data_IF_279900512460
#
_entry.id   IF_279900512460
#
_cell.length_a   1.000
_cell.length_b   1.000
_cell.length_c   1.000
_cell.angle_alpha   90.00
_cell.angle_beta   90.00
_cell.angle_gamma   90.00
#
_symmetry.space_group_name_H-M   'P 1'
#
loop_
_entity.id
_entity.type
_entity.pdbx_description
1 polymer ?
#
# COMPACT_ATOMS: atom_id res chain seq x y z
N UNK A 1 -28.46 1.13 -16.89
CA UNK A 1 -27.50 1.00 -17.98
C UNK A 1 -26.31 2.16 -17.40
N UNK A 2 -25.19 1.46 -17.22
CA UNK A 2 -23.83 2.55 -16.97
C UNK A 2 -22.57 2.12 -17.83
N UNK A 3 -23.01 0.99 -18.65
CA UNK A 3 -21.63 -0.07 -19.54
C UNK A 3 -21.11 0.77 -20.58
N UNK A 4 -22.19 1.62 -21.36
CA UNK A 4 -22.22 2.46 -22.70
C UNK A 4 -20.99 3.71 -22.47
N UNK A 5 -20.67 3.92 -21.12
CA UNK A 5 -19.84 4.89 -20.16
C UNK A 5 -18.67 4.68 -20.10
N UNK A 6 -18.86 3.03 -19.73
CA UNK A 6 -17.99 1.93 -19.17
C UNK A 6 -16.95 2.17 -20.37
N UNK A 7 -17.11 1.46 -21.32
CA UNK A 7 -16.97 0.75 -22.75
C UNK A 7 -16.13 1.61 -23.42
N UNK A 8 -16.69 3.44 -23.68
CA UNK A 8 -16.37 4.67 -24.04
C UNK A 8 -14.78 5.26 -23.52
N UNK A 9 -14.93 4.57 -21.93
CA UNK A 9 -13.54 4.78 -20.99
C UNK A 9 -12.50 4.11 -21.47
N UNK A 10 -12.96 2.67 -21.53
CA UNK A 10 -11.94 1.80 -21.61
C UNK A 10 -11.46 1.60 -23.50
N UNK A 11 -12.18 2.40 -24.26
CA UNK A 11 -12.08 2.43 -25.87
C UNK A 11 -10.77 3.61 -25.80
N UNK A 12 -10.84 4.84 -25.13
CA UNK A 12 -9.88 5.86 -24.97
C UNK A 12 -8.59 5.12 -24.30
N UNK A 13 -8.56 4.48 -22.94
CA UNK A 13 -7.76 3.75 -22.64
C UNK A 13 -7.06 3.05 -23.58
N UNK A 14 -7.88 2.09 -24.07
CA UNK A 14 -6.67 1.29 -25.33
C UNK A 14 -6.41 2.30 -26.41
N UNK A 15 -6.69 3.04 -26.82
CA UNK A 15 -5.85 3.79 -27.60
C UNK A 15 -4.70 4.23 -27.33
N UNK A 16 -4.74 4.69 -25.90
CA UNK A 16 -4.06 5.37 -25.27
C UNK A 16 -2.31 4.16 -24.98
N UNK A 17 -2.94 3.13 -24.46
CA UNK A 17 -2.14 2.09 -24.38
C UNK A 17 -1.62 1.79 -25.98
N UNK A 18 -1.91 1.77 -26.89
CA UNK A 18 -1.90 1.34 -28.49
C UNK A 18 -0.41 2.57 -28.75
N UNK A 19 -1.14 3.71 -28.26
CA UNK A 19 -0.20 4.73 -28.46
C UNK A 19 1.10 5.05 -27.84
N UNK A 20 1.05 4.78 -26.64
CA UNK A 20 2.41 4.38 -25.59
C UNK A 20 3.37 3.29 -25.95
N UNK A 21 2.79 2.14 -26.95
CA UNK A 21 3.61 1.04 -27.05
C UNK A 21 3.35 -0.08 -25.73
N UNK A 22 2.95 0.46 -25.20
CA UNK A 22 3.11 -0.69 -23.88
C UNK A 22 1.56 -1.50 -23.90
N UNK A 23 1.05 -1.62 -25.22
CA UNK A 23 -0.43 -2.72 -25.18
C UNK A 23 0.82 -3.99 -25.81
N UNK A 24 2.04 -3.67 -26.33
CA UNK A 24 2.97 -4.91 -26.85
C UNK A 24 3.62 -5.75 -25.73
N UNK A 25 3.47 -5.45 -24.82
CA UNK A 25 4.47 -5.37 -23.43
C UNK A 25 3.67 -5.72 -22.33
N UNK A 26 2.59 -6.11 -22.64
CA UNK A 26 1.46 -6.45 -21.71
C UNK A 26 1.53 -8.21 -21.94
N UNK A 27 2.45 -9.05 -21.76
CA UNK A 27 2.34 -10.09 -21.23
C UNK A 27 1.74 -10.83 -20.70
N UNK A 28 1.12 -10.13 -19.24
CA UNK A 28 0.41 -10.84 -18.14
C UNK A 28 -1.12 -10.57 -18.23
N UNK A 29 -1.87 -9.66 -19.05
CA UNK A 29 -2.90 -8.88 -19.05
C UNK A 29 -3.07 -8.15 -17.90
N UNK A 30 -4.34 -7.50 -17.92
CA UNK A 30 -4.75 -6.01 -17.15
C UNK A 30 -5.08 -6.78 -15.99
N UNK A 31 -4.45 -5.65 -15.10
CA UNK A 31 -5.17 -5.36 -13.34
C UNK A 31 -5.97 -4.54 -13.35
N UNK A 32 -7.06 -4.36 -13.22
CA UNK A 32 -8.20 -3.57 -12.59
C UNK A 32 -8.11 -3.53 -11.92
N UNK A 33 -8.53 -2.18 -10.84
CA UNK A 33 -8.11 -1.40 -9.51
C UNK A 33 -9.25 0.01 -8.98
N UNK A 34 -9.17 0.02 -7.77
CA UNK A 34 -10.18 1.25 -7.61
C UNK A 34 -11.49 0.99 -7.12
N UNK A 35 -12.42 1.63 -6.85
CA UNK A 35 -13.79 2.07 -6.61
C UNK A 35 -14.87 1.11 -8.02
N UNK A 36 -13.86 1.43 -8.97
CA UNK A 36 -14.78 1.43 -10.01
C UNK A 36 -14.75 -0.31 -10.47
N UNK A 37 -13.53 -0.56 -10.11
CA UNK A 37 -13.41 -2.55 -10.98
C UNK A 37 -14.38 -3.06 -9.57
N UNK A 38 -14.91 -2.86 -8.58
CA UNK A 38 -16.03 -3.34 -8.01
C UNK A 38 -17.32 -3.57 -8.91
N UNK A 39 -17.65 -2.66 -9.71
CA UNK A 39 -18.88 -2.47 -9.93
C UNK A 39 -18.83 -4.25 -11.07
N UNK A 40 -20.52 -5.11 -11.02
CA UNK A 40 -20.76 -6.26 -11.41
C UNK A 40 -20.03 -6.23 -12.62
N UNK A 41 -20.15 -6.97 -13.36
CA UNK A 41 -19.67 -7.56 -14.64
C UNK A 41 -18.24 -6.40 -15.13
N UNK A 42 -17.52 -5.47 -14.22
CA UNK A 42 -16.46 -4.88 -14.66
C UNK A 42 -15.38 -5.72 -15.95
N UNK A 43 -14.89 -6.63 -15.30
CA UNK A 43 -13.77 -7.27 -15.28
C UNK A 43 -14.18 -8.15 -16.90
N UNK A 44 -15.69 -8.56 -17.06
CA UNK A 44 -15.96 -9.04 -18.31
C UNK A 44 -15.88 -8.10 -18.91
N UNK A 45 -16.30 -7.25 -19.40
CA UNK A 45 -16.44 -5.71 -20.03
C UNK A 45 -15.20 -5.22 -20.35
N UNK A 46 -13.77 -5.07 -19.44
CA UNK A 46 -12.63 -5.07 -20.05
C UNK A 46 -11.86 -6.33 -20.70
N UNK A 47 -12.45 -7.45 -20.79
CA UNK A 47 -11.72 -8.87 -21.06
C UNK A 47 -12.68 -8.30 -22.61
N UNK A 48 -13.73 -7.82 -22.59
CA UNK A 48 -14.33 -7.98 -24.09
C UNK A 48 -13.56 -6.93 -25.39
N UNK A 49 -13.42 -5.41 -24.19
CA UNK A 49 -12.72 -4.23 -24.72
C UNK A 49 -11.38 -5.19 -25.36
N UNK A 50 -10.34 -5.31 -24.62
CA UNK A 50 -9.07 -5.65 -24.40
C UNK A 50 -8.99 -7.22 -25.09
N UNK A 51 -9.54 -7.75 -25.47
CA UNK A 51 -9.40 -9.00 -25.80
C UNK A 51 -8.19 -9.56 -25.09
N UNK A 52 -7.97 -9.67 -23.56
CA UNK A 52 -6.62 -10.13 -22.63
C UNK A 52 -7.25 -10.56 -21.50
N UNK A 53 -6.54 -11.49 -20.94
CA UNK A 53 -7.09 -11.72 -19.45
C UNK A 53 -7.20 -10.39 -18.51
N UNK A 54 -8.22 -10.79 -17.88
CA UNK A 54 -8.23 -9.57 -16.65
C UNK A 54 -8.62 -9.97 -15.05
N UNK A 55 -7.45 -9.41 -13.99
CA UNK A 55 -8.29 -9.47 -12.91
C UNK A 55 -8.42 -8.38 -11.94
N UNK A 56 -9.26 -8.56 -10.70
CA UNK A 56 -9.58 -7.53 -10.18
C UNK A 56 -8.37 -7.52 -9.10
N UNK A 57 -7.70 -6.38 -9.07
CA UNK A 57 -6.15 -6.13 -7.98
C UNK A 57 -7.19 -5.85 -7.07
N UNK A 58 -6.17 -6.39 -5.94
CA UNK A 58 -6.72 -5.57 -4.22
C UNK A 58 -4.72 -5.33 -3.50
N UNK A 59 -4.99 -4.32 -2.81
CA UNK A 59 -4.01 -4.79 -1.83
C UNK A 59 -3.46 -5.96 -0.88
N UNK A 60 -2.37 -6.53 -1.34
CA UNK A 60 -2.28 -7.98 -1.10
C UNK A 60 -1.45 -7.68 0.15
N UNK A 61 -1.48 -8.99 1.27
CA UNK A 61 -0.58 -9.59 2.18
C UNK A 61 0.88 -9.30 1.54
N UNK A 62 1.89 -9.03 2.28
CA UNK A 62 3.21 -9.07 2.10
C UNK A 62 3.81 -8.55 0.39
N UNK A 63 2.74 -7.62 -0.10
CA UNK A 63 3.24 -5.97 -1.05
C UNK A 63 4.30 -5.19 0.10
N UNK A 64 5.65 -6.30 -0.31
CA UNK A 64 6.78 -5.16 0.64
C UNK A 64 7.57 -4.96 -1.04
N UNK A 65 7.80 -3.68 -0.39
CA UNK A 65 8.59 -2.86 -1.56
C UNK A 65 9.94 -2.59 -1.51
N UNK A 66 10.60 -3.73 -0.88
CA UNK A 66 11.95 -3.82 -0.59
C UNK A 66 12.28 -4.94 0.87
N UNK A 67 13.27 -5.69 0.77
CA UNK A 67 13.22 -6.26 2.59
C UNK A 67 13.95 -5.21 3.61
N UNK A 68 12.49 -6.10 4.36
CA UNK A 68 12.62 -5.04 5.71
C UNK A 68 12.10 -3.64 6.14
N UNK A 69 10.99 -3.50 5.42
CA UNK A 69 10.20 -2.35 5.18
C UNK A 69 8.72 -2.53 5.92
N UNK A 70 8.18 -1.60 6.79
CA UNK A 70 6.62 -1.54 7.32
C UNK A 70 5.61 -2.07 6.19
N UNK A 71 5.31 -3.59 6.40
CA UNK A 71 4.29 -3.84 5.98
C UNK A 71 3.19 -3.76 6.85
N UNK A 72 2.03 -2.38 5.57
CA UNK A 72 0.77 -2.01 6.22
C UNK A 72 -0.05 -3.01 5.59
N UNK A 73 0.30 -4.29 5.18
CA UNK A 73 -0.30 -5.58 4.51
C UNK A 73 -0.31 -6.55 5.33
N UNK A 74 0.21 -6.63 7.07
CA UNK A 74 0.30 -7.70 7.88
C UNK A 74 -0.55 -7.20 9.00
N UNK A 75 -1.03 -8.12 10.19
CA UNK A 75 -1.57 -8.04 11.16
C UNK A 75 -3.14 -7.70 10.70
N UNK A 76 -3.64 -7.11 11.91
CA UNK A 76 -5.53 -6.79 11.57
C UNK A 76 -6.19 -5.91 10.92
N UNK A 77 -4.93 -4.87 10.26
CA UNK A 77 -4.93 -3.56 9.26
C UNK A 77 -4.88 -4.49 8.03
N UNK A 78 -4.34 -5.12 7.98
CA UNK A 78 -4.48 -6.22 6.68
C UNK A 78 -5.92 -5.81 5.92
N UNK A 79 -6.66 -6.65 6.76
CA UNK A 79 -8.29 -7.22 6.05
C UNK A 79 -9.10 -6.24 5.82
N UNK A 80 -8.92 -4.80 6.65
CA UNK A 80 -9.77 -4.02 6.22
C UNK A 80 -8.77 -2.98 4.23
N UNK A 81 -8.20 -2.90 4.43
CA UNK A 81 -7.49 -2.79 3.11
C UNK A 81 -7.20 -3.45 1.74
N UNK A 82 -7.95 -4.87 1.90
CA UNK A 82 -8.15 -5.84 1.04
C UNK A 82 -9.59 -5.22 0.07
N UNK A 83 -9.24 -3.99 -0.37
CA UNK A 83 -10.31 -3.62 -1.17
C UNK A 83 -10.23 -3.01 -2.42
N UNK A 84 -10.41 -2.68 -3.58
CA UNK A 84 -9.36 -2.75 -4.75
C UNK A 84 -9.20 -0.58 -4.47
N UNK A 85 -10.23 0.11 -3.77
CA UNK A 85 -10.80 1.40 -3.17
C UNK A 85 -9.09 1.89 -2.92
N UNK A 86 -8.59 0.94 -2.38
CA UNK A 86 -7.46 1.64 -1.58
C UNK A 86 -6.56 1.34 -1.97
N UNK A 87 -6.07 0.57 -3.77
CA UNK A 87 -4.49 0.22 -3.81
C UNK A 87 -4.13 1.96 -3.94
N UNK A 88 -4.70 2.62 -4.58
CA UNK A 88 -3.71 3.92 -4.41
C UNK A 88 -3.11 4.77 -3.32
N UNK A 89 -4.09 4.54 -1.87
CA UNK A 89 -3.56 4.72 -0.84
C UNK A 89 -2.47 4.17 -0.49
N UNK A 90 -1.89 2.53 0.07
CA UNK A 90 -1.76 1.89 0.29
C UNK A 90 -0.21 1.71 -0.53
N UNK A 91 -0.60 2.01 -2.17
CA UNK A 91 0.53 2.17 -3.27
C UNK A 91 1.71 3.33 -2.37
N UNK A 92 1.01 4.67 -2.28
CA UNK A 92 1.46 5.71 -1.85
C UNK A 92 2.77 5.62 -0.90
N UNK A 93 1.86 4.75 0.18
CA UNK A 93 2.80 4.75 1.54
C UNK A 93 3.96 3.59 1.48
N UNK A 94 3.27 2.54 0.74
CA UNK A 94 4.79 1.24 0.95
C UNK A 94 5.60 2.23 0.04
N UNK A 95 5.29 3.25 -0.94
CA UNK A 95 6.20 3.53 -2.11
C UNK A 95 7.10 4.83 -1.09
N UNK A 96 6.55 5.76 -0.59
CA UNK A 96 7.00 6.35 0.27
C UNK A 96 8.25 6.11 1.24
N UNK A 97 7.71 4.47 2.20
CA UNK A 97 8.51 4.04 3.18
C UNK A 97 9.34 3.21 2.78
N UNK A 98 9.32 3.26 1.15
CA UNK A 98 10.81 2.84 0.43
C UNK A 98 11.46 3.48 -0.10
N UNK A 99 11.32 4.46 -0.88
CA UNK A 99 12.25 5.41 -1.21
C UNK A 99 12.50 7.07 -0.27
N UNK A 100 11.82 7.63 0.87
CA UNK A 100 12.35 7.90 1.95
C UNK A 100 13.03 7.45 2.60
N UNK A 101 14.40 8.00 2.94
CA UNK A 101 14.93 7.44 4.43
C UNK A 101 13.86 7.85 5.36
N UNK A 102 13.50 6.67 6.22
CA UNK A 102 12.83 7.18 7.53
C UNK A 102 13.44 8.30 8.22
N UNK A 103 12.99 9.36 8.02
CA UNK A 103 13.77 10.22 8.82
C UNK A 103 13.54 9.96 10.48
N UNK A 104 14.13 9.18 11.32
CA UNK A 104 13.71 8.54 12.50
C UNK A 104 12.56 10.03 13.18
N UNK A 105 11.49 9.19 13.09
CA UNK A 105 10.10 9.60 13.97
C UNK A 105 10.88 9.59 15.29
N UNK A 106 11.49 10.16 15.63
CA UNK A 106 11.88 10.26 17.31
C UNK A 106 10.03 10.22 17.81
N UNK A 107 9.59 8.83 17.97
CA UNK A 107 8.50 8.93 18.73
C UNK A 107 8.90 9.41 20.34
N UNK A 108 8.97 10.88 20.08
CA UNK A 108 8.47 11.27 21.58
C UNK A 108 7.95 10.32 22.48
N UNK A 109 8.88 9.48 23.55
CA UNK A 109 8.61 8.90 24.21
C UNK A 109 7.50 9.77 25.59
N UNK A 110 6.62 10.02 25.78
CA UNK A 110 5.88 10.74 27.14
C UNK A 110 6.95 10.75 28.08
N UNK A 111 7.42 11.70 28.37
CA UNK A 111 8.89 11.91 29.21
C UNK A 111 8.31 11.60 30.79
N UNK A 112 7.97 10.11 30.94
CA UNK A 112 7.89 9.11 32.56
C UNK A 112 8.88 9.33 32.57
N UNK A 113 9.67 10.36 34.28
CA UNK A 113 10.33 10.49 34.90
C UNK A 113 11.32 9.15 35.18
N UNK A 114 12.25 9.01 35.08
CA UNK A 114 13.15 8.18 35.04
C UNK A 114 13.69 8.57 36.89
N UNK A 115 12.47 8.28 37.70
CA UNK A 115 12.65 7.60 39.08
C UNK A 115 14.20 6.93 39.24
N UNK A 116 15.44 6.93 39.42
CA UNK A 116 15.93 6.75 39.78
C UNK A 116 15.99 5.58 40.42
N UNK A 117 16.26 3.99 39.83
CA UNK A 117 16.38 2.88 41.22
C UNK A 117 16.51 2.92 42.37
N UNK A 118 16.05 2.71 43.23
CA UNK A 118 15.76 3.40 44.96
C UNK A 118 17.26 2.22 45.18
N UNK A 119 18.34 1.64 44.01
CA UNK A 119 19.41 1.41 44.86
C UNK A 119 20.82 1.91 43.83
N UNK A 120 20.57 2.66 42.86
CA UNK A 120 21.28 3.42 42.73
C UNK A 120 21.95 4.81 43.49
N UNK A 121 20.26 4.56 44.44
CA UNK A 121 20.90 6.35 45.27
C UNK A 121 20.97 5.93 46.71
N UNK A 122 21.01 4.93 46.85
CA UNK A 122 22.11 3.79 47.79
C UNK A 122 23.34 3.76 47.75
N UNK A 123 23.76 3.65 46.36
CA UNK A 123 24.92 3.42 46.33
C UNK A 123 26.05 4.59 46.23
N UNK A 124 24.91 5.52 45.41
CA UNK A 124 25.71 6.89 45.56
C UNK A 124 25.80 7.70 47.22
N UNK A 125 24.96 7.84 48.14
CA UNK A 125 25.12 8.15 49.30
C UNK A 125 26.08 7.61 50.28
N UNK A 126 26.21 5.78 50.04
CA UNK A 126 27.62 5.17 50.62
C UNK A 126 28.87 5.73 50.58
N UNK A 127 28.98 6.69 49.37
CA UNK A 127 30.28 6.63 48.74
C UNK A 127 30.79 8.21 48.94
N UNK A 128 29.54 8.94 48.99
CA UNK A 128 29.79 10.09 49.65
C UNK A 128 30.00 10.18 51.56
N UNK A 129 29.96 8.88 52.15
CA UNK A 129 30.09 8.93 53.28
C UNK A 129 31.50 8.33 54.08
N UNK A 130 32.36 7.70 52.83
CA UNK A 130 34.03 6.88 53.46
C UNK A 130 34.22 7.64 52.39
#
# INVERSE_FOLDING_TARGET
MIEPRVEEILLMAQEELLKSGMMEMAGSGIVLTGGGSQMEGMTEIVEDVFQMPVRRGVPVHGASFGRGQPSLTEGGFAQVIQDPKFSTGVGLVLYGAAHQPMAAVEVQQPRGERRPGIGKRFVGWMRDMF
#
